data_IF_708965132805
#
_entry.id   IF_708965132805
#
_cell.length_a   1.000
_cell.length_b   1.000
_cell.length_c   1.000
_cell.angle_alpha   90.00
_cell.angle_beta   90.00
_cell.angle_gamma   90.00
#
_symmetry.space_group_name_H-M   'P 1'
#
loop_
_entity.id
_entity.type
_entity.pdbx_description
1 polymer ?
#
# COMPACT_ATOMS: atom_id res chain seq x y z
N UNK A 1 4.58 -6.21 13.50
CA UNK A 1 5.17 -5.01 12.72
C UNK A 1 4.67 -4.49 11.71
N UNK A 2 4.28 -3.54 11.67
CA UNK A 2 2.52 -2.60 11.24
C UNK A 2 3.40 -2.26 9.39
N UNK A 3 2.62 -3.00 8.54
CA UNK A 3 3.35 -3.07 6.95
C UNK A 3 3.14 -1.32 6.39
N UNK A 4 2.69 -0.41 7.12
CA UNK A 4 3.12 0.95 6.40
C UNK A 4 4.12 1.68 6.86
N UNK A 5 5.59 1.14 7.74
CA UNK A 5 6.58 1.95 7.84
C UNK A 5 7.58 1.73 6.21
N UNK A 6 7.37 0.56 5.91
CA UNK A 6 8.32 -0.19 4.70
C UNK A 6 7.54 0.58 3.36
N UNK A 7 6.36 0.51 3.34
CA UNK A 7 5.98 1.21 1.52
C UNK A 7 6.36 2.60 1.23
N UNK A 8 7.58 2.99 0.06
CA UNK A 8 7.83 3.83 -0.25
C UNK A 8 7.84 4.25 -1.87
N UNK A 9 7.98 5.60 -2.20
CA UNK A 9 7.60 6.36 -3.93
C UNK A 9 8.29 5.25 -4.42
N UNK A 10 7.80 4.67 -5.22
CA UNK A 10 8.70 3.53 -6.16
C UNK A 10 8.38 2.41 -6.26
N UNK A 11 8.00 2.08 -5.17
CA UNK A 11 7.20 0.60 -4.76
C UNK A 11 6.19 0.23 -5.26
N UNK A 12 6.25 -0.93 -5.61
CA UNK A 12 5.19 -1.74 -6.87
C UNK A 12 4.31 -2.92 -5.68
N UNK A 13 2.76 -2.24 -5.99
CA UNK A 13 2.16 -3.00 -5.18
C UNK A 13 0.65 -3.68 -6.10
N UNK A 14 0.64 -5.15 -5.87
CA UNK A 14 -0.16 -5.81 -6.44
C UNK A 14 -1.59 -5.68 -5.94
N UNK A 15 -2.75 -5.13 -6.73
CA UNK A 15 -4.28 -4.98 -5.93
C UNK A 15 -4.91 -5.82 -6.94
N UNK A 16 -5.85 -7.19 -6.43
CA UNK A 16 -6.79 -7.51 -7.45
C UNK A 16 -5.79 -8.27 -8.77
N UNK A 17 -4.74 -8.10 -8.97
CA UNK A 17 -3.76 -9.03 -9.91
C UNK A 17 -3.27 -8.23 -10.80
N UNK A 18 -3.53 -6.76 -10.33
CA UNK A 18 -2.87 -5.65 -10.80
C UNK A 18 -1.92 -5.51 -10.44
N UNK A 19 -0.53 -4.67 -10.90
CA UNK A 19 0.77 -4.22 -10.24
C UNK A 19 0.44 -2.82 -10.48
N UNK A 20 0.73 -1.87 -9.51
CA UNK A 20 0.64 -0.39 -9.54
C UNK A 20 1.52 0.11 -8.77
N UNK A 21 2.39 1.45 -8.97
CA UNK A 21 3.17 2.11 -8.56
C UNK A 21 2.53 3.14 -7.97
N UNK A 22 3.37 2.93 -6.27
CA UNK A 22 3.08 4.02 -5.36
C UNK A 22 4.22 5.17 -6.04
N UNK A 23 2.77 6.03 -5.31
CA UNK A 23 3.62 7.64 -5.62
C UNK A 23 3.56 7.49 -4.02
N UNK A 24 2.80 7.71 -3.25
CA UNK A 24 2.87 8.07 -1.73
C UNK A 24 1.99 7.10 -1.27
N UNK A 25 2.35 6.78 0.43
CA UNK A 25 1.69 5.88 1.15
C UNK A 25 1.61 6.88 2.25
N UNK A 26 0.44 7.02 2.91
CA UNK A 26 -0.33 7.73 4.15
C UNK A 26 -1.06 7.11 4.88
N UNK A 27 -0.37 7.22 6.51
CA UNK A 27 -1.28 6.74 7.14
C UNK A 27 -2.31 7.16 7.91
N UNK A 28 -4.02 7.36 8.18
CA UNK A 28 -4.54 8.17 8.58
C UNK A 28 -4.38 8.31 10.19
N UNK A 29 -3.75 9.18 10.58
CA UNK A 29 -3.92 9.49 12.26
C UNK A 29 -5.13 9.72 12.35
N UNK A 30 -5.34 8.68 14.21
CA UNK A 30 -7.14 8.56 14.20
C UNK A 30 -7.82 7.51 14.10
N UNK A 31 -7.67 6.91 12.86
CA UNK A 31 -8.10 5.66 12.74
C UNK A 31 -6.59 4.31 12.77
N UNK A 32 -6.25 3.90 13.79
CA UNK A 32 -5.09 3.21 13.38
C UNK A 32 -5.00 2.03 12.53
N UNK A 33 -5.69 1.72 11.86
CA UNK A 33 -5.82 0.74 11.12
C UNK A 33 -5.78 1.05 9.37
N UNK A 34 -6.47 2.21 9.00
CA UNK A 34 -6.48 3.24 7.92
C UNK A 34 -4.92 3.22 6.78
N UNK A 35 -4.81 2.40 5.99
CA UNK A 35 -3.64 3.22 5.17
C UNK A 35 -4.17 3.31 3.96
N UNK A 36 -4.13 5.02 2.84
CA UNK A 36 -4.30 5.33 1.72
C UNK A 36 -3.07 5.41 0.70
N UNK A 37 -3.08 4.46 -0.10
CA UNK A 37 -1.81 3.87 -1.00
C UNK A 37 -2.44 4.82 -2.26
N UNK A 38 -1.50 6.31 -2.61
CA UNK A 38 -1.79 7.05 -4.12
C UNK A 38 -0.64 6.04 -4.92
N UNK A 39 -1.31 5.83 -5.96
CA UNK A 39 -1.15 5.65 -7.22
C UNK A 39 -0.21 6.61 -8.21
N UNK A 40 0.73 6.27 -8.92
CA UNK A 40 1.29 7.01 -10.22
C UNK A 40 0.31 7.19 -11.17
N UNK A 41 -0.52 6.45 -11.37
CA UNK A 41 -1.58 6.19 -12.45
C UNK A 41 -3.01 5.47 -11.78
N UNK A 42 -4.11 6.32 -12.25
CA UNK A 42 -5.23 5.69 -11.54
C UNK A 42 -5.75 6.18 -10.33
N UNK A 43 -7.08 6.09 -9.39
CA UNK A 43 -7.74 5.97 -7.84
C UNK A 43 -6.79 5.52 -7.04
N UNK A 44 -7.19 6.40 -6.33
CA UNK A 44 -5.59 5.88 -4.80
C UNK A 44 -6.76 4.75 -4.18
N UNK A 45 -5.91 4.12 -3.20
CA UNK A 45 -6.66 3.04 -2.91
C UNK A 45 -6.73 3.47 -0.84
N UNK A 46 -8.09 3.07 -0.39
CA UNK A 46 -7.96 3.16 1.54
C UNK A 46 -8.14 1.98 1.34
N UNK A 47 -6.97 1.31 2.30
CA UNK A 47 -7.02 -0.39 2.93
C UNK A 47 -6.73 -0.19 4.20
N UNK A 48 -7.33 -1.56 4.52
CA UNK A 48 -6.06 -1.11 6.26
C UNK A 48 -5.12 -2.14 6.19
N UNK A 49 -4.09 -1.35 7.16
CA UNK A 49 -2.68 -1.50 6.84
C UNK A 49 -2.90 -3.37 7.02
N UNK A 50 -3.63 -3.93 7.68
CA UNK A 50 -3.21 -5.24 7.89
C UNK A 50 -3.56 -6.28 6.80
N UNK A 51 -4.23 -5.48 5.26
CA UNK A 51 -4.70 -6.28 4.39
C UNK A 51 -3.17 -6.21 3.70
N UNK A 52 -2.52 -5.39 4.31
CA UNK A 52 -1.21 -5.34 3.14
C UNK A 52 -0.11 -5.72 3.83
N UNK A 53 0.38 -6.82 2.99
CA UNK A 53 1.59 -7.48 2.98
C UNK A 53 2.61 -7.13 2.17
N UNK A 54 3.96 -7.69 2.49
CA UNK A 54 5.31 -7.41 1.71
C UNK A 54 5.35 -8.83 1.13
N UNK A 55 5.59 -8.96 0.50
CA UNK A 55 5.96 -10.00 -0.70
C UNK A 55 8.04 -10.72 -0.83
N UNK A 56 7.35 -11.18 -1.50
CA UNK A 56 8.82 -11.99 -1.51
C UNK A 56 9.86 -11.50 -2.24
N UNK A 57 9.36 -10.36 -3.07
CA UNK A 57 10.50 -9.89 -4.35
C UNK A 57 9.98 -8.22 -4.29
N UNK A 58 10.07 -7.79 -2.79
CA UNK A 58 10.10 -6.37 -2.75
C UNK A 58 8.92 -5.93 -3.24
N UNK A 59 7.65 -6.04 -3.49
CA UNK A 59 6.64 -5.86 -3.88
C UNK A 59 5.77 -5.94 -2.68
N UNK A 60 4.91 -5.25 -2.54
CA UNK A 60 3.27 -5.16 -1.29
C UNK A 60 1.95 -5.89 -2.40
N UNK A 61 1.72 -6.38 -1.92
CA UNK A 61 0.34 -7.23 -2.03
C UNK A 61 -0.80 -6.97 -0.77
N UNK A 62 -1.94 -6.12 -1.30
CA UNK A 62 -3.70 -6.17 -1.11
C UNK A 62 -4.09 -7.26 -0.99
N UNK A 63 -4.47 -7.89 0.07
CA UNK A 63 -5.50 -9.36 0.41
C UNK A 63 -7.15 -8.34 -0.22
#
# INVERSE_FOLDING_TARGET
MGASKGMRRGDKVQVRGEVREVKAARRKEGRTEDLVIVFKSGPTLRVRAEDVSAGRRGGWRVR
#
